data_IF_689281046954
#
_entry.id   IF_689281046954
#
_cell.length_a   1.000
_cell.length_b   1.000
_cell.length_c   1.000
_cell.angle_alpha   90.00
_cell.angle_beta   90.00
_cell.angle_gamma   90.00
#
_symmetry.space_group_name_H-M   'P 1'
#
loop_
_entity.id
_entity.type
_entity.pdbx_description
1 polymer ?
#
# COMPACT_ATOMS: atom_id res chain seq x y z
N UNK A 1 -7.83 -8.14 -6.93
CA UNK A 1 -6.52 -8.39 -7.07
C UNK A 1 -5.71 -8.37 -5.63
N UNK A 2 -5.22 -9.99 -5.66
CA UNK A 2 -4.54 -10.20 -4.21
C UNK A 2 -3.09 -9.74 -4.30
N UNK A 3 -3.44 -8.57 -3.04
CA UNK A 3 -2.05 -7.93 -2.87
C UNK A 3 -1.23 -8.53 -1.72
N UNK A 4 -0.58 -9.31 -1.96
CA UNK A 4 -0.07 -9.82 -0.68
C UNK A 4 1.21 -8.64 0.41
N UNK A 5 1.00 -7.49 -0.36
CA UNK A 5 1.91 -6.56 0.44
C UNK A 5 0.72 -6.30 1.41
N UNK A 6 -0.52 -6.12 1.16
CA UNK A 6 -1.27 -5.34 2.19
C UNK A 6 -2.02 -6.12 3.10
N UNK A 7 -2.24 -7.46 2.32
CA UNK A 7 -2.57 -9.04 3.13
C UNK A 7 -1.64 -8.82 4.64
N UNK A 8 0.20 -8.35 4.49
CA UNK A 8 0.93 -8.49 5.57
C UNK A 8 0.99 -7.43 5.90
N UNK A 9 0.48 -6.15 5.32
CA UNK A 9 0.44 -5.28 6.29
C UNK A 9 -0.76 -4.94 7.27
N UNK A 10 -1.76 -5.71 6.98
CA UNK A 10 -2.60 -5.92 7.59
C UNK A 10 -2.43 -6.95 9.21
N UNK A 11 -1.70 -8.18 8.64
CA UNK A 11 -1.71 -9.24 9.50
C UNK A 11 -0.20 -8.30 10.78
N UNK A 12 0.03 -7.35 10.14
CA UNK A 12 1.32 -6.51 11.26
C UNK A 12 0.07 -6.15 12.04
N UNK A 13 -0.45 -5.02 11.82
CA UNK A 13 -1.25 -4.20 12.37
C UNK A 13 -2.02 -5.04 13.47
N UNK A 14 -2.80 -6.28 12.64
CA UNK A 14 -3.75 -7.11 13.76
C UNK A 14 -2.85 -7.88 14.78
N UNK A 15 -1.93 -8.07 14.60
CA UNK A 15 -1.08 -8.37 15.31
C UNK A 15 -0.16 -7.81 16.60
N UNK A 16 0.16 -6.32 16.08
CA UNK A 16 0.39 -5.32 17.23
C UNK A 16 -0.96 -4.79 18.01
N UNK A 17 -2.23 -4.75 17.55
CA UNK A 17 -3.16 -4.23 18.22
C UNK A 17 -3.97 -5.36 18.72
N UNK A 18 -3.66 -6.56 19.20
CA UNK A 18 -4.99 -7.34 19.46
C UNK A 18 -6.05 -7.31 20.74
N UNK A 19 -6.83 -7.61 20.03
CA UNK A 19 -7.95 -7.14 21.29
C UNK A 19 -9.29 -5.93 20.71
N UNK A 20 -8.38 -5.50 19.55
CA UNK A 20 -9.50 -4.23 18.78
C UNK A 20 -10.43 -4.79 17.53
N UNK A 21 -11.29 -4.90 17.24
CA UNK A 21 -12.19 -4.78 16.04
C UNK A 21 -11.80 -4.00 14.70
N UNK A 22 -11.33 -4.66 13.92
CA UNK A 22 -10.95 -4.08 12.56
C UNK A 22 -11.98 -4.39 11.76
N UNK A 23 -11.94 -2.74 10.68
CA UNK A 23 -13.21 -3.01 10.03
C UNK A 23 -12.51 -2.81 8.34
N UNK A 24 -12.40 -3.50 7.90
CA UNK A 24 -11.55 -3.08 6.32
C UNK A 24 -12.55 -3.30 5.16
N UNK A 25 -12.30 -2.47 4.00
CA UNK A 25 -12.77 -2.88 2.62
C UNK A 25 -11.70 -3.55 1.83
N UNK A 26 -12.11 -4.67 1.61
CA UNK A 26 -11.58 -6.11 0.75
C UNK A 26 -12.08 -6.77 -0.16
N UNK A 27 -12.03 -6.92 -1.13
CA UNK A 27 -12.27 -8.74 -1.58
C UNK A 27 -11.86 -9.53 -1.08
N UNK A 28 -10.81 -9.58 -0.85
CA UNK A 28 -10.41 -10.90 -0.78
C UNK A 28 -10.09 -11.43 0.14
N UNK A 29 -10.12 -10.90 1.40
CA UNK A 29 -9.27 -11.34 2.45
C UNK A 29 -10.60 -12.46 3.38
N UNK A 30 -9.95 -13.20 3.74
CA UNK A 30 -10.69 -14.21 5.10
C UNK A 30 -11.33 -13.75 5.98
N UNK A 31 -12.83 -13.96 6.21
CA UNK A 31 -13.60 -13.65 7.55
C UNK A 31 -12.75 -14.40 8.59
N UNK A 32 -12.61 -13.47 9.38
CA UNK A 32 -12.09 -13.91 11.07
C UNK A 32 -12.83 -13.07 12.18
N UNK A 33 -12.52 -13.73 13.07
CA UNK A 33 -13.56 -13.30 13.88
C UNK A 33 -13.44 -11.73 14.70
N UNK A 34 -12.34 -10.67 14.58
CA UNK A 34 -12.31 -9.76 14.74
C UNK A 34 -12.53 -9.07 13.63
N UNK A 35 -12.84 -9.19 12.56
CA UNK A 35 -12.73 -8.77 11.28
C UNK A 35 -13.54 -8.48 10.82
N UNK A 36 -14.49 -7.17 10.68
CA UNK A 36 -15.46 -6.96 9.56
C UNK A 36 -14.84 -6.38 8.67
N UNK A 37 -15.40 -7.75 7.28
CA UNK A 37 -14.75 -7.05 6.28
C UNK A 37 -16.20 -6.80 5.04
N UNK A 38 -16.47 -5.78 4.87
CA UNK A 38 -17.63 -5.22 3.59
C UNK A 38 -17.02 -5.38 2.09
N UNK A 39 -17.80 -6.48 1.48
CA UNK A 39 -17.13 -7.07 0.26
C UNK A 39 -17.84 -6.32 -0.90
N UNK A 40 -17.00 -5.16 -1.70
CA UNK A 40 -17.06 -4.26 -2.68
C UNK A 40 -18.08 -4.86 -3.51
N UNK A 41 -18.42 -5.71 -4.22
CA UNK A 41 -19.31 -6.51 -5.30
C UNK A 41 -20.57 -5.68 -5.44
N UNK A 42 -21.86 -5.74 -3.70
CA UNK A 42 -23.16 -5.72 -4.10
C UNK A 42 -23.72 -4.10 -3.39
N UNK A 43 -22.56 -3.29 -2.75
CA UNK A 43 -22.62 -2.55 -2.26
C UNK A 43 -22.69 -1.16 -3.34
N UNK A 44 -22.19 -1.36 -3.95
CA UNK A 44 -21.59 0.02 -5.12
C UNK A 44 -22.64 0.05 -6.32
N UNK A 45 -23.76 -0.83 -5.89
CA UNK A 45 -24.89 -0.77 -6.39
C UNK A 45 -26.08 0.47 -6.22
N UNK A 46 -25.96 0.31 -4.63
CA UNK A 46 -27.32 0.91 -4.10
C UNK A 46 -26.38 2.12 -2.72
N UNK A 47 -25.58 2.22 -1.92
CA UNK A 47 -24.91 3.21 -1.62
C UNK A 47 -23.33 3.60 -2.41
N UNK A 48 -23.40 4.94 -2.55
CA UNK A 48 -22.52 5.92 -3.05
C UNK A 48 -21.37 5.85 -2.11
N UNK A 49 -20.24 5.15 -2.82
CA UNK A 49 -18.86 4.94 -2.40
C UNK A 49 -18.28 6.02 -1.16
N UNK A 50 -18.67 6.91 -0.99
CA UNK A 50 -19.25 7.90 -0.17
C UNK A 50 -19.93 7.82 0.91
N UNK A 51 -20.83 7.61 1.20
CA UNK A 51 -22.06 7.30 2.54
C UNK A 51 -21.43 5.86 2.73
N UNK A 52 -20.91 4.85 2.21
CA UNK A 52 -20.28 3.74 2.76
C UNK A 52 -18.87 3.70 3.45
N UNK A 53 -18.27 4.66 3.07
CA UNK A 53 -16.55 5.04 3.59
C UNK A 53 -17.32 5.75 5.26
N UNK A 54 -18.47 7.13 4.97
CA UNK A 54 -19.25 7.56 5.83
C UNK A 54 -19.82 6.96 7.25
N UNK A 55 -20.15 5.39 6.69
CA UNK A 55 -20.96 4.71 7.51
C UNK A 55 -19.62 3.82 7.99
N UNK A 56 -19.00 3.36 7.54
CA UNK A 56 -18.23 2.73 8.40
C UNK A 56 -16.62 3.30 9.11
N UNK A 57 -16.47 5.02 8.58
CA UNK A 57 -16.03 5.50 9.83
C UNK A 57 -16.79 6.13 10.94
N UNK A 58 -18.04 6.05 10.98
CA UNK A 58 -18.89 5.95 12.46
C UNK A 58 -18.73 5.00 13.13
N UNK A 59 -18.42 3.73 12.75
CA UNK A 59 -18.44 2.59 13.29
C UNK A 59 -16.69 2.62 14.25
N UNK A 60 -15.84 3.16 13.47
CA UNK A 60 -14.51 3.34 14.36
C UNK A 60 -14.20 4.78 15.30
N UNK A 61 -13.33 3.26 16.02
CA UNK A 61 -12.59 5.02 17.01
C UNK A 61 -11.48 5.84 16.42
N UNK A 62 -10.71 5.07 15.51
CA UNK A 62 -9.67 5.55 15.07
C UNK A 62 -9.55 5.21 12.78
N UNK A 63 -9.00 5.68 12.72
CA UNK A 63 -8.71 5.66 10.96
C UNK A 63 -7.59 5.46 10.89
N UNK A 64 -6.72 4.27 10.21
CA UNK A 64 -5.38 3.49 9.64
C UNK A 64 -5.43 3.82 8.32
N UNK A 65 -4.91 4.53 7.84
CA UNK A 65 -4.47 4.04 5.96
C UNK A 65 -2.89 3.61 6.58
N UNK A 66 -3.17 2.53 5.86
CA UNK A 66 -2.11 1.41 6.60
C UNK A 66 -1.19 1.31 5.15
N UNK A 67 0.21 1.43 4.49
CA UNK A 67 0.97 0.91 3.73
C UNK A 67 0.88 1.26 1.89
N UNK A 68 1.30 0.69 1.19
CA UNK A 68 0.99 1.31 -0.42
C UNK A 68 1.64 2.77 -0.85
N UNK A 69 1.21 2.87 -1.96
CA UNK A 69 1.60 4.30 -2.87
C UNK A 69 -0.22 4.75 -3.46
N UNK A 70 -0.42 5.12 -1.93
CA UNK A 70 -1.55 5.81 -1.58
C UNK A 70 -1.65 7.52 -2.54
N UNK A 71 -1.10 7.85 -2.16
CA UNK A 71 -0.80 9.39 -2.55
C UNK A 71 -0.14 9.37 -3.84
N UNK A 72 -0.34 8.67 -4.44
CA UNK A 72 0.00 9.74 -6.34
C UNK A 72 -0.96 10.16 -6.63
N UNK A 73 -0.35 11.92 -7.37
CA UNK A 73 -1.47 12.72 -8.11
C UNK A 73 -1.67 11.39 -9.71
N UNK A 74 -2.83 11.09 -9.91
CA UNK A 74 -3.33 10.72 -11.38
C UNK A 74 -3.79 12.08 -12.36
N UNK A 75 -3.69 11.66 -13.59
CA UNK A 75 -4.38 12.47 -14.40
C UNK A 75 -5.59 13.46 -14.20
N UNK A 76 -6.50 13.10 -13.67
CA UNK A 76 -7.50 13.41 -12.90
C UNK A 76 -7.67 14.15 -11.27
N UNK A 77 -6.65 14.17 -10.71
CA UNK A 77 -6.34 14.19 -9.33
C UNK A 77 -6.44 16.09 -9.04
N UNK A 78 -5.75 16.65 -9.62
CA UNK A 78 -5.54 18.31 -9.61
C UNK A 78 -6.02 18.67 -8.07
N UNK A 79 -7.44 18.53 -8.16
CA UNK A 79 -8.21 19.14 -7.15
C UNK A 79 -8.67 18.49 -6.38
N UNK A 80 -7.83 16.88 -6.32
CA UNK A 80 -8.37 16.22 -4.73
C UNK A 80 -8.15 16.34 -4.15
N UNK A 81 -9.32 16.12 -2.75
CA UNK A 81 -9.36 16.69 -1.10
C UNK A 81 -9.39 15.50 -0.60
N UNK A 82 -8.04 15.24 -0.17
CA UNK A 82 -7.79 14.21 0.70
C UNK A 82 -8.94 14.08 2.15
N UNK A 83 -9.55 13.35 2.20
CA UNK A 83 -10.78 13.14 3.58
C UNK A 83 -10.72 11.32 4.17
N UNK A 84 -10.36 11.73 5.53
CA UNK A 84 -10.92 10.19 5.60
C UNK A 84 -11.52 9.53 6.59
N UNK A 85 -12.89 11.20 6.98
CA UNK A 85 -13.46 11.21 7.83
C UNK A 85 -13.14 12.16 8.93
N UNK A 86 -13.90 12.09 9.92
CA UNK A 86 -14.05 12.98 10.90
C UNK A 86 -13.37 12.62 12.47
N UNK A 87 -13.08 11.25 12.56
CA UNK A 87 -12.18 10.72 13.32
C UNK A 87 -10.83 10.51 13.60
N UNK A 88 -10.26 10.53 14.51
CA UNK A 88 -8.28 10.66 14.50
C UNK A 88 -8.54 9.72 13.11
N UNK A 89 -7.22 10.23 13.29
CA UNK A 89 -6.71 9.41 11.97
C UNK A 89 -4.93 8.96 11.66
N UNK A 90 -4.67 8.26 11.41
CA UNK A 90 -2.83 7.73 11.90
C UNK A 90 -2.81 7.27 9.74
N UNK A 91 -1.47 7.58 9.77
CA UNK A 91 -0.68 7.30 8.36
C UNK A 91 0.48 6.47 8.68
N UNK A 92 0.47 5.12 7.99
CA UNK A 92 1.46 4.31 8.24
C UNK A 92 2.28 3.66 7.19
N UNK A 93 3.40 3.80 6.84
CA UNK A 93 3.92 2.96 6.17
C UNK A 93 4.13 3.49 4.33
N UNK A 94 3.11 4.78 4.44
CA UNK A 94 2.69 5.25 3.33
C UNK A 94 4.07 6.05 2.47
N UNK A 95 4.20 6.56 0.82
CA UNK A 95 4.89 7.12 0.43
C UNK A 95 3.88 7.78 -0.39
N UNK A 96 4.70 9.20 -1.08
CA UNK A 96 4.12 10.38 -1.33
C UNK A 96 4.47 10.42 -2.55
N UNK A 97 3.72 10.71 -3.82
CA UNK A 97 4.17 11.13 -5.32
C UNK A 97 4.11 9.71 -5.85
N UNK A 98 4.42 10.02 -7.24
CA UNK A 98 4.68 11.38 -8.11
C UNK A 98 3.41 12.41 -7.85
N UNK A 99 4.00 13.52 -7.87
CA UNK A 99 2.71 14.82 -7.69
C UNK A 99 3.11 15.40 -9.07
N UNK A 100 2.36 16.40 -9.58
CA UNK A 100 2.45 17.29 -10.59
C UNK A 100 1.97 18.64 -10.26
N UNK A 101 1.17 18.96 -9.19
CA UNK A 101 0.51 20.47 -8.98
C UNK A 101 0.74 20.36 -7.70
N UNK A 102 0.97 22.12 -7.92
CA UNK A 102 1.04 22.67 -6.43
C UNK A 102 -0.20 22.15 -5.78
N UNK A 103 -1.66 22.22 -6.35
CA UNK A 103 -3.13 22.54 -5.57
C UNK A 103 -3.19 21.13 -4.60
N UNK A 104 -2.67 20.05 -5.36
CA UNK A 104 -2.24 18.54 -5.38
C UNK A 104 -1.50 18.57 -3.99
N UNK A 105 -0.58 19.03 -3.97
CA UNK A 105 0.74 18.92 -2.79
C UNK A 105 0.08 19.24 -1.41
N UNK A 106 -0.54 21.16 -1.48
CA UNK A 106 -1.27 21.54 -0.37
C UNK A 106 -2.19 21.30 -0.13
N UNK A 107 -3.10 20.57 -0.93
CA UNK A 107 -4.04 19.77 0.01
C UNK A 107 -3.83 18.55 0.41
N UNK A 108 -2.38 17.67 -0.09
CA UNK A 108 -2.29 16.96 1.09
C UNK A 108 -1.04 16.77 2.11
N UNK A 109 -0.79 18.47 1.92
CA UNK A 109 0.00 19.28 3.42
C UNK A 109 -0.84 19.13 4.76
N UNK A 110 -2.33 19.79 4.14
CA UNK A 110 -3.49 20.24 5.35
C UNK A 110 -3.81 19.19 5.47
N UNK A 111 -4.10 17.76 5.09
CA UNK A 111 -4.72 16.77 5.05
C UNK A 111 -3.32 16.13 5.92
N UNK A 112 -2.19 15.97 5.75
CA UNK A 112 -1.15 15.50 6.59
C UNK A 112 -1.20 16.16 8.18
N UNK A 113 -1.00 17.37 7.39
CA UNK A 113 -0.71 18.09 9.18
C UNK A 113 -2.43 18.10 10.25
N UNK A 114 -3.69 18.03 9.60
CA UNK A 114 -4.86 16.89 10.35
C UNK A 114 -4.86 15.65 11.26
N UNK A 115 -3.25 14.90 10.61
CA UNK A 115 -3.00 13.71 11.09
C UNK A 115 -3.03 13.53 12.57
N UNK A 116 -2.96 12.66 13.30
CA UNK A 116 -2.66 12.51 14.52
C UNK A 116 -0.92 11.63 14.30
N UNK A 117 -0.75 11.22 13.35
CA UNK A 117 0.82 10.40 13.14
C UNK A 117 0.92 10.56 11.39
N UNK A 118 1.31 10.77 10.55
CA UNK A 118 2.38 10.47 9.73
C UNK A 118 3.50 9.71 9.55
N UNK A 119 3.71 8.51 9.30
CA UNK A 119 5.10 7.99 9.17
C UNK A 119 4.89 7.34 7.74
N UNK A 120 5.88 7.86 7.16
CA UNK A 120 6.55 7.78 5.77
C UNK A 120 7.42 6.58 5.68
N UNK A 121 7.47 5.96 4.71
CA UNK A 121 8.08 4.62 4.54
C UNK A 121 9.58 4.92 3.81
N UNK A 122 9.72 6.25 3.28
CA UNK A 122 10.81 6.84 2.03
C UNK A 122 11.24 8.30 2.80
N UNK A 123 12.65 8.41 3.10
CA UNK A 123 13.02 9.69 2.86
C UNK A 123 12.77 10.62 2.21
N UNK A 124 12.51 10.49 0.95
CA UNK A 124 11.64 11.89 -0.36
C UNK A 124 10.15 12.00 0.55
N UNK A 125 9.84 11.32 0.89
CA UNK A 125 8.19 12.30 1.11
C UNK A 125 8.72 12.61 2.45
N UNK A 126 9.09 11.65 3.98
CA UNK A 126 9.07 12.53 4.85
C UNK A 126 9.74 14.29 4.53
N UNK A 127 10.94 14.21 3.49
CA UNK A 127 11.72 15.88 3.65
C UNK A 127 10.76 16.67 2.79
N UNK A 128 9.67 16.17 1.94
CA UNK A 128 8.88 17.22 1.75
C UNK A 128 7.67 17.73 2.69
N UNK A 129 8.03 17.06 3.68
CA UNK A 129 6.76 17.11 4.85
C UNK A 129 7.36 17.73 6.18
N UNK A 130 9.01 17.89 6.34
CA UNK A 130 9.22 17.18 7.78
C UNK A 130 8.82 18.67 8.57
N UNK A 131 8.09 19.78 8.10
CA UNK A 131 7.36 21.19 8.93
C UNK A 131 6.54 20.55 9.66
N UNK A 132 5.93 19.71 9.42
CA UNK A 132 4.25 19.07 9.75
C UNK A 132 4.99 17.89 10.98
N UNK A 133 4.43 18.38 12.07
CA UNK A 133 5.32 18.28 13.59
C UNK A 133 5.23 17.01 13.96
N UNK A 134 4.00 16.35 13.02
CA UNK A 134 3.20 15.01 13.21
C UNK A 134 3.88 13.89 12.06
N UNK A 135 4.89 14.39 11.30
CA UNK A 135 5.26 13.43 10.19
C UNK A 135 6.55 13.13 10.51
N UNK A 136 6.80 11.55 10.42
CA UNK A 136 7.69 11.36 10.69
C UNK A 136 8.49 10.32 9.83
N UNK A 137 9.63 9.44 9.68
CA UNK A 137 10.06 8.70 8.83
C UNK A 137 10.37 7.41 9.31
N UNK A 138 10.27 6.23 9.49
CA UNK A 138 10.48 4.31 9.67
C UNK A 138 10.66 4.32 8.31
N UNK A 139 11.37 3.14 8.25
CA UNK A 139 11.39 1.94 7.31
C UNK A 139 10.17 1.57 6.94
N UNK A 140 9.74 0.66 5.90
CA UNK A 140 8.33 0.26 6.13
C UNK A 140 8.16 -0.94 6.39
N UNK A 141 7.01 -1.11 7.11
CA UNK A 141 6.18 -1.75 8.44
C UNK A 141 6.54 -3.50 8.03
N UNK A 142 6.53 -3.88 6.52
CA UNK A 142 7.20 -5.10 6.51
C UNK A 142 7.72 -5.57 7.14
N UNK A 143 9.39 -4.63 7.43
CA UNK A 143 10.20 -4.95 8.33
C UNK A 143 9.93 -5.86 9.71
N UNK A 144 8.84 -4.95 10.29
CA UNK A 144 8.55 -5.57 11.66
C UNK A 144 7.43 -7.10 11.75
N UNK A 145 7.73 -7.71 10.59
CA UNK A 145 7.57 -9.27 10.53
C UNK A 145 7.94 -10.38 10.76
N UNK A 146 7.92 -10.96 11.80
CA UNK A 146 8.64 -11.90 12.84
C UNK A 146 8.71 -12.94 11.52
N UNK A 147 10.29 -13.22 10.90
CA UNK A 147 10.83 -14.02 10.08
C UNK A 147 11.52 -15.40 10.74
N UNK A 148 11.27 -15.74 12.20
CA UNK A 148 12.15 -16.37 12.59
C UNK A 148 11.82 -17.72 12.00
N UNK A 149 10.69 -18.33 11.73
CA UNK A 149 10.35 -19.29 11.17
C UNK A 149 10.64 -19.53 9.49
N UNK A 150 10.93 -18.72 9.15
CA UNK A 150 11.55 -18.49 7.65
C UNK A 150 12.66 -18.93 7.46
N UNK A 151 13.61 -18.59 8.54
CA UNK A 151 15.45 -18.94 8.32
C UNK A 151 15.91 -20.25 8.32
N UNK A 152 14.81 -21.41 8.50
CA UNK A 152 15.35 -22.88 8.27
C UNK A 152 15.03 -23.28 6.85
N UNK A 153 14.29 -22.48 5.91
CA UNK A 153 14.23 -23.10 4.58
C UNK A 153 16.00 -22.74 3.80
N UNK A 154 16.56 -23.94 3.90
CA UNK A 154 18.08 -24.27 3.44
C UNK A 154 17.99 -24.91 2.19
N UNK A 155 17.90 -24.28 1.05
CA UNK A 155 18.11 -25.01 -0.26
C UNK A 155 19.60 -24.62 -0.99
N UNK A 156 19.89 -25.53 -1.26
CA UNK A 156 21.17 -25.92 -2.35
C UNK A 156 21.05 -25.54 -3.79
N UNK A 157 19.91 -25.31 -4.15
CA UNK A 157 19.60 -24.94 -5.12
C UNK A 157 19.56 -23.01 -5.49
N UNK A 158 20.18 -23.06 -6.79
CA UNK A 158 20.40 -21.57 -7.38
C UNK A 158 18.97 -20.98 -7.51
N UNK A 159 18.16 -20.18 -6.67
CA UNK A 159 17.05 -19.59 -7.37
C UNK A 159 16.92 -18.21 -7.63
N UNK A 160 15.93 -17.73 -8.56
CA UNK A 160 15.74 -16.20 -8.40
C UNK A 160 14.36 -15.96 -8.79
N UNK A 161 14.17 -15.09 -7.82
CA UNK A 161 12.20 -14.70 -8.22
C UNK A 161 12.16 -13.12 -8.71
N UNK A 162 11.53 -13.22 -9.76
CA UNK A 162 11.32 -11.98 -10.30
C UNK A 162 9.89 -11.70 -10.06
N UNK A 163 9.83 -10.55 -8.99
CA UNK A 163 8.42 -9.44 -9.25
C UNK A 163 8.02 -8.70 -10.31
N UNK A 164 6.97 -9.02 -11.14
CA UNK A 164 6.89 -8.40 -12.52
C UNK A 164 5.63 -7.68 -12.16
N UNK A 165 5.56 -6.45 -12.37
CA UNK A 165 4.62 -5.30 -12.45
C UNK A 165 4.17 -4.48 -13.66
N UNK A 166 2.72 -4.98 -14.07
CA UNK A 166 1.76 -4.92 -15.04
C UNK A 166 2.58 -3.38 -15.61
N UNK A 167 3.32 -2.79 -16.76
CA UNK A 167 3.50 -1.32 -16.97
C UNK A 167 2.17 -0.84 -17.75
N UNK A 168 1.20 -1.64 -17.99
CA UNK A 168 0.18 -1.23 -19.30
C UNK A 168 -0.42 0.12 -18.66
N UNK A 169 -0.50 0.98 -19.76
CA UNK A 169 -1.29 2.18 -19.09
C UNK A 169 -0.46 3.08 -18.30
N UNK A 170 0.79 2.92 -17.57
CA UNK A 170 1.48 3.31 -16.76
C UNK A 170 2.96 4.04 -17.32
N UNK A 171 3.59 3.35 -18.57
CA UNK A 171 4.34 4.34 -19.30
C UNK A 171 4.28 3.61 -20.50
N UNK A 172 4.93 4.52 -21.25
CA UNK A 172 4.82 4.08 -23.50
C UNK A 172 5.24 2.81 -23.52
N UNK A 173 4.30 2.45 -24.41
CA UNK A 173 4.78 1.45 -25.10
C UNK A 173 5.69 0.64 -25.38
N UNK A 174 7.26 2.14 -26.02
CA UNK A 174 8.03 1.64 -26.11
C UNK A 174 9.56 1.14 -25.39
N UNK A 175 8.93 1.55 -24.15
CA UNK A 175 9.22 1.33 -22.53
C UNK A 175 8.73 0.12 -22.15
N UNK A 176 7.54 -0.38 -22.01
CA UNK A 176 7.43 -1.43 -21.95
C UNK A 176 7.57 -2.44 -22.53
N UNK A 177 7.70 -2.83 -24.14
CA UNK A 177 9.01 -3.73 -24.65
C UNK A 177 10.10 -3.91 -24.09
N UNK A 178 10.59 -2.59 -23.79
CA UNK A 178 12.14 -2.71 -23.33
C UNK A 178 12.15 -3.29 -21.96
N UNK A 179 11.17 -2.71 -21.45
CA UNK A 179 11.37 -3.98 -19.55
C UNK A 179 10.76 -5.74 -20.25
N UNK A 180 10.23 -5.54 -20.77
CA UNK A 180 9.75 -6.88 -21.12
C UNK A 180 10.95 -7.44 -21.55
N UNK A 181 11.29 -7.00 -22.66
CA UNK A 181 12.82 -7.35 -23.50
C UNK A 181 14.09 -7.75 -22.39
N UNK A 182 13.99 -6.57 -21.35
CA UNK A 182 15.14 -7.26 -20.02
C UNK A 182 14.81 -8.26 -19.23
N UNK A 183 13.41 -8.59 -19.15
CA UNK A 183 13.13 -9.55 -18.10
C UNK A 183 13.65 -11.01 -18.79
N UNK A 184 13.15 -10.82 -19.95
CA UNK A 184 13.44 -11.99 -20.51
C UNK A 184 14.48 -12.80 -20.74
N UNK A 185 15.76 -11.55 -21.28
CA UNK A 185 16.98 -11.58 -21.09
C UNK A 185 17.88 -12.31 -20.06
N UNK A 186 17.14 -11.98 -19.01
CA UNK A 186 17.88 -11.81 -17.98
C UNK A 186 17.39 -13.21 -17.17
N UNK A 187 15.88 -13.58 -17.66
CA UNK A 187 15.44 -14.71 -17.35
C UNK A 187 16.45 -16.05 -18.29
N UNK A 188 16.67 -15.70 -19.54
CA UNK A 188 17.37 -16.70 -20.28
C UNK A 188 18.90 -16.72 -19.45
N UNK A 189 19.43 -15.70 -19.52
CA UNK A 189 20.70 -15.61 -18.94
C UNK A 189 20.80 -16.32 -17.25
N UNK A 190 19.97 -16.22 -16.15
CA UNK A 190 19.74 -16.69 -14.90
C UNK A 190 19.66 -18.54 -15.29
N UNK A 191 18.65 -18.78 -16.04
CA UNK A 191 18.67 -19.74 -16.50
C UNK A 191 19.75 -20.94 -16.94
N UNK A 192 20.37 -20.45 -17.77
CA UNK A 192 21.99 -20.67 -18.61
C UNK A 192 22.89 -20.60 -17.53
N UNK A 193 23.13 -20.28 -16.34
CA UNK A 193 23.71 -20.08 -14.69
C UNK A 193 22.98 -21.19 -13.78
N UNK A 194 22.43 -21.83 -14.00
CA UNK A 194 21.32 -22.78 -13.55
C UNK A 194 20.58 -22.61 -12.60
N UNK A 195 19.80 -21.37 -12.43
CA UNK A 195 18.90 -20.66 -11.87
C UNK A 195 17.35 -21.62 -11.76
N UNK A 196 16.54 -21.59 -10.75
CA UNK A 196 15.43 -22.38 -11.07
C UNK A 196 15.03 -20.61 -10.85
N UNK A 197 13.85 -20.40 -11.87
CA UNK A 197 13.16 -18.97 -12.13
C UNK A 197 11.86 -19.12 -11.37
N UNK A 198 11.47 -17.91 -10.77
CA UNK A 198 9.72 -18.00 -9.84
C UNK A 198 9.59 -16.53 -10.21
N UNK A 199 8.17 -16.34 -10.69
CA UNK A 199 7.74 -15.25 -11.41
C UNK A 199 6.60 -15.08 -10.31
N UNK A 200 6.26 -13.60 -9.95
CA UNK A 200 5.27 -13.28 -9.10
C UNK A 200 4.60 -12.02 -9.09
#
# INVERSE_FOLDING_TARGET
ENNLGDDLFFDILKNRYKGNKFYIMSSSMKKEEDVVIYKNKFINRIIRRFELKKFLTSKCDVIVSIGGSMYMEQKNDKNRKFFLGKKPYYILGSNFGPYHSDTYFNNAHKFFEGAKDVCFRDKYSYDLFSDISVVRYAPDIIFSLDVKDLENIKTNEKRAIFSIVSCENKIDAKYEAKYQDAIISMTKKLINDGYKITYM
#
